data_IF_211320640303
#
_entry.id   IF_211320640303
#
_cell.length_a   1.000
_cell.length_b   1.000
_cell.length_c   1.000
_cell.angle_alpha   90.00
_cell.angle_beta   90.00
_cell.angle_gamma   90.00
#
_symmetry.space_group_name_H-M   'P 1'
#
loop_
_entity.id
_entity.type
_entity.pdbx_description
1 polymer ?
#
# COMPACT_ATOMS: atom_id res chain seq x y z
N UNK A 1 -20.23 0.80 15.52
CA UNK A 1 -18.99 0.32 15.42
C UNK A 1 -18.27 1.14 14.03
N UNK A 2 -17.31 2.15 13.85
CA UNK A 2 -17.19 2.70 12.62
C UNK A 2 -16.24 1.45 11.79
N UNK A 3 -16.72 1.20 10.64
CA UNK A 3 -16.45 0.45 9.53
C UNK A 3 -15.32 1.00 8.82
N UNK A 4 -14.00 0.96 9.88
CA UNK A 4 -12.80 1.40 8.86
C UNK A 4 -12.03 0.71 8.08
N UNK A 5 -12.12 1.03 6.97
CA UNK A 5 -11.30 -0.14 5.72
C UNK A 5 -9.84 0.29 6.16
N UNK A 6 -8.60 -0.27 5.24
CA UNK A 6 -7.73 0.00 5.14
C UNK A 6 -7.25 1.45 4.47
N UNK A 7 -8.25 1.15 3.24
CA UNK A 7 -8.38 2.36 2.16
C UNK A 7 -8.61 3.72 3.00
N UNK A 8 -9.71 4.19 4.16
CA UNK A 8 -9.96 5.23 4.92
C UNK A 8 -8.80 5.49 5.67
N UNK A 9 -8.32 4.33 6.20
CA UNK A 9 -6.73 4.95 6.90
C UNK A 9 -5.25 5.40 6.41
N UNK A 10 -5.70 5.03 4.90
CA UNK A 10 -4.10 4.85 4.14
C UNK A 10 -4.65 6.49 3.38
N UNK A 11 -6.05 7.11 3.31
CA UNK A 11 -6.66 8.37 3.00
C UNK A 11 -6.12 9.39 4.00
N UNK A 12 -7.03 8.96 5.00
CA UNK A 12 -6.35 9.95 6.58
C UNK A 12 -4.85 10.26 6.61
N UNK A 13 -4.40 9.24 6.45
CA UNK A 13 -2.64 9.34 6.49
C UNK A 13 -2.15 9.93 5.62
N UNK A 14 -2.12 9.93 4.42
CA UNK A 14 -2.05 11.03 3.48
C UNK A 14 -2.82 12.42 3.52
N UNK A 15 -3.78 12.72 3.85
CA UNK A 15 -4.04 14.08 3.92
C UNK A 15 -3.71 14.99 5.23
N UNK A 16 -4.04 14.04 6.11
CA UNK A 16 -2.75 14.84 7.55
C UNK A 16 -1.73 14.95 6.28
N UNK A 17 -0.79 14.33 6.08
CA UNK A 17 0.84 14.59 6.09
C UNK A 17 0.46 15.40 4.68
N UNK A 18 0.10 15.17 4.35
CA UNK A 18 -0.01 16.64 2.87
C UNK A 18 -0.51 17.76 3.42
N UNK A 19 -1.54 17.91 4.30
CA UNK A 19 -2.28 19.11 4.65
C UNK A 19 -1.59 19.91 5.88
N UNK A 20 -0.39 19.26 6.77
CA UNK A 20 0.25 19.56 7.72
C UNK A 20 1.54 19.36 7.73
N UNK A 21 2.06 18.14 7.21
CA UNK A 21 3.60 17.64 7.09
C UNK A 21 3.86 16.57 8.19
N UNK A 22 2.80 16.24 8.86
CA UNK A 22 2.81 15.19 10.28
C UNK A 22 1.93 13.94 9.63
N UNK A 23 2.62 13.17 10.73
CA UNK A 23 2.29 12.09 10.11
C UNK A 23 0.53 11.86 11.09
N UNK A 24 0.13 11.02 10.96
CA UNK A 24 -1.71 10.81 11.40
C UNK A 24 -1.02 9.70 12.89
N UNK A 25 -1.45 10.39 13.85
CA UNK A 25 -1.32 9.39 15.12
C UNK A 25 -1.70 7.78 14.35
N UNK A 26 -1.36 6.89 15.42
CA UNK A 26 -2.39 5.47 16.10
C UNK A 26 -3.74 5.75 15.80
N UNK A 27 -4.56 5.17 15.32
CA UNK A 27 -6.18 5.48 16.02
C UNK A 27 -5.86 4.29 16.69
N UNK A 28 -5.66 4.23 18.24
CA UNK A 28 -6.52 4.02 19.09
C UNK A 28 -8.00 3.38 20.03
N UNK A 29 -8.22 2.19 20.15
CA UNK A 29 -7.25 1.13 19.77
C UNK A 29 -7.46 0.39 18.41
N UNK A 30 -6.45 -0.31 18.79
CA UNK A 30 -5.91 -1.00 17.16
C UNK A 30 -7.07 -2.24 17.05
N UNK A 31 -7.41 -2.59 16.14
CA UNK A 31 -8.16 -3.91 15.71
C UNK A 31 -7.18 -4.99 15.99
N UNK A 32 -7.12 -6.11 16.42
CA UNK A 32 -6.57 -7.25 16.33
C UNK A 32 -6.05 -7.57 14.98
N UNK A 33 -7.06 -7.38 13.88
CA UNK A 33 -6.56 -8.16 12.86
C UNK A 33 -5.79 -7.19 11.82
N UNK A 34 -5.23 -5.74 12.39
CA UNK A 34 -4.49 -5.01 12.25
C UNK A 34 -2.98 -5.08 12.82
N UNK A 35 -3.40 -5.90 14.04
CA UNK A 35 -2.21 -5.90 14.83
C UNK A 35 -1.06 -7.13 14.40
N UNK A 36 -1.40 -7.42 13.29
CA UNK A 36 -0.16 -8.71 12.49
C UNK A 36 0.72 -8.09 11.76
N UNK A 37 1.99 -8.72 11.23
CA UNK A 37 3.11 -8.10 10.68
C UNK A 37 2.18 -8.74 9.33
N UNK A 38 2.35 -7.81 8.20
CA UNK A 38 2.19 -8.49 6.71
C UNK A 38 2.98 -7.37 5.55
N UNK A 39 3.28 -7.47 4.63
CA UNK A 39 3.77 -6.24 3.19
C UNK A 39 2.38 -6.19 2.97
N UNK A 40 2.20 -4.76 2.23
CA UNK A 40 1.20 -3.99 1.94
C UNK A 40 1.87 -2.80 0.82
N UNK A 41 0.79 -2.66 -0.44
CA UNK A 41 1.18 -1.53 -1.38
C UNK A 41 -0.54 -0.82 -1.08
N UNK A 42 0.31 0.31 -1.12
CA UNK A 42 -1.00 1.40 -1.23
C UNK A 42 -0.72 1.90 -2.76
N UNK A 43 -1.79 2.15 -3.29
CA UNK A 43 -1.41 3.02 -4.50
C UNK A 43 -2.85 3.71 -4.64
N UNK A 44 -2.72 5.06 -4.66
CA UNK A 44 -3.44 6.45 -4.97
C UNK A 44 -3.49 6.52 -6.97
N UNK A 45 -4.80 6.63 -6.79
CA UNK A 45 -5.80 6.90 -8.42
C UNK A 45 -5.93 8.33 -8.27
N UNK A 46 -5.98 9.20 -9.74
CA UNK A 46 -6.83 10.44 -9.54
C UNK A 46 -7.31 9.83 -10.97
N UNK A 47 -8.92 9.89 -10.86
CA UNK A 47 -9.43 9.58 -12.08
C UNK A 47 -9.45 8.69 -12.86
N UNK A 48 -9.05 7.62 -12.54
CA UNK A 48 -8.64 5.98 -12.69
C UNK A 48 -7.25 5.56 -13.45
N UNK A 49 -6.38 6.85 -13.27
CA UNK A 49 -5.45 6.74 -13.35
C UNK A 49 -4.18 7.00 -12.03
N UNK A 50 -3.13 5.69 -12.22
CA UNK A 50 -2.42 6.63 -11.35
C UNK A 50 -1.45 7.27 -10.62
N UNK A 51 -1.67 7.83 -9.58
CA UNK A 51 -0.86 8.70 -9.10
C UNK A 51 -0.08 8.33 -8.04
N UNK A 52 0.52 7.53 -7.57
CA UNK A 52 1.44 6.66 -6.44
C UNK A 52 1.15 5.72 -6.54
N UNK A 53 2.09 4.54 -6.16
CA UNK A 53 2.08 3.33 -5.74
C UNK A 53 3.40 2.69 -5.04
N UNK A 54 3.22 2.45 -3.58
CA UNK A 54 4.72 2.16 -2.87
C UNK A 54 3.89 1.34 -2.11
N UNK A 55 4.78 0.37 -1.78
CA UNK A 55 4.76 -1.02 -1.01
C UNK A 55 5.96 -1.65 -0.35
N UNK A 56 5.84 -2.37 0.84
CA UNK A 56 6.78 -3.30 0.85
C UNK A 56 5.77 -5.12 0.74
N UNK A 57 7.57 -5.95 -0.07
CA UNK A 57 6.77 -7.12 -0.05
C UNK A 57 6.56 -7.89 1.15
N UNK A 58 8.19 -8.08 1.96
CA UNK A 58 8.13 -8.08 3.28
C UNK A 58 7.58 -6.96 4.45
N UNK A 59 6.66 -7.22 5.51
CA UNK A 59 6.90 -6.31 6.50
C UNK A 59 7.97 -5.52 7.24
N UNK A 60 8.32 -4.71 7.03
CA UNK A 60 8.63 -3.18 7.28
C UNK A 60 8.56 -2.94 8.89
N UNK A 61 7.07 -2.80 9.04
CA UNK A 61 6.76 -2.36 10.31
C UNK A 61 6.41 -3.55 11.45
N UNK A 62 5.93 -2.95 12.56
CA UNK A 62 5.32 -4.19 13.38
C UNK A 62 3.89 -4.28 13.87
N UNK A 63 3.38 -3.42 12.97
CA UNK A 63 1.54 -3.65 12.66
C UNK A 63 1.17 -3.52 11.31
N UNK A 64 0.34 -4.20 10.49
CA UNK A 64 -0.20 -4.01 9.09
C UNK A 64 -0.61 -2.28 9.20
N UNK A 65 -1.04 -2.21 10.15
CA UNK A 65 -1.75 -0.67 10.42
C UNK A 65 -0.60 0.58 9.98
N UNK A 66 0.84 0.16 10.71
CA UNK A 66 1.79 1.20 10.69
C UNK A 66 2.39 1.09 9.09
N UNK A 67 2.34 -0.14 8.60
CA UNK A 67 2.73 -0.64 7.20
C UNK A 67 1.71 0.33 6.50
N UNK A 68 1.03 -0.05 6.55
CA UNK A 68 -0.33 0.67 5.36
C UNK A 68 -0.07 2.61 5.75
N UNK A 69 -0.02 3.19 6.90
CA UNK A 69 0.21 4.26 6.93
C UNK A 69 1.55 5.12 6.24
N UNK A 70 2.44 4.59 6.49
CA UNK A 70 4.03 4.65 6.02
C UNK A 70 3.76 4.79 4.82
N UNK A 71 3.62 3.65 3.88
CA UNK A 71 3.23 3.10 2.68
C UNK A 71 2.73 4.05 1.86
N UNK A 72 1.52 4.36 2.38
CA UNK A 72 0.32 5.92 2.26
C UNK A 72 1.13 6.90 2.18
N UNK A 73 1.55 7.44 2.87
CA UNK A 73 2.23 9.17 3.02
C UNK A 73 3.53 8.89 1.68
N UNK A 74 4.12 7.50 1.59
CA UNK A 74 5.21 7.41 0.73
C UNK A 74 4.93 7.47 -0.55
N UNK A 75 3.77 6.73 -1.10
CA UNK A 75 3.11 6.82 -1.87
C UNK A 75 2.57 7.71 -2.33
N UNK A 76 2.18 8.65 -1.76
CA UNK A 76 1.77 10.48 -1.68
C UNK A 76 3.25 11.31 -2.10
N UNK A 77 4.32 11.22 -1.20
CA UNK A 77 5.57 11.79 -2.12
C UNK A 77 6.62 11.47 -1.95
N UNK A 78 6.58 10.44 -1.86
CA UNK A 78 8.45 9.89 -2.43
C UNK A 78 8.00 8.19 -3.47
N UNK A 79 7.03 8.50 -4.14
CA UNK A 79 7.06 7.82 -5.36
C UNK A 79 7.99 8.50 -6.68
N UNK A 80 9.45 8.00 -7.29
CA UNK A 80 9.94 8.68 -7.98
C UNK A 80 9.20 8.64 -9.29
N UNK A 81 8.38 8.18 -9.82
CA UNK A 81 7.72 8.56 -10.80
C UNK A 81 6.62 9.90 -10.80
N UNK A 82 6.24 10.46 -9.91
CA UNK A 82 5.32 11.37 -10.05
C UNK A 82 6.11 12.71 -9.26
N UNK A 83 5.07 13.61 -9.33
CA UNK A 83 5.31 14.90 -8.17
C UNK A 83 5.01 14.43 -6.82
N UNK A 84 5.36 14.92 -5.38
CA UNK A 84 4.70 14.47 -4.83
C UNK A 84 3.01 15.25 -4.25
N UNK A 85 2.06 14.62 -4.00
CA UNK A 85 0.47 14.96 -4.15
C UNK A 85 0.55 16.73 -3.59
N UNK A 86 -0.32 17.63 -4.37
CA UNK A 86 -0.59 18.42 -3.39
C UNK A 86 -1.99 18.55 -2.90
N UNK A 87 -2.40 19.37 -1.86
CA UNK A 87 -3.15 19.64 -0.98
C UNK A 87 -4.70 19.32 -1.79
N UNK A 88 -4.80 20.25 -3.17
CA UNK A 88 -5.74 20.73 -3.95
C UNK A 88 -6.06 19.15 -4.75
N UNK A 89 -5.41 18.40 -4.80
CA UNK A 89 -5.67 16.88 -5.24
C UNK A 89 -6.58 16.37 -4.58
N UNK A 90 -6.48 15.94 -3.13
CA UNK A 90 -6.73 15.23 -2.47
C UNK A 90 -8.45 14.55 -2.36
N UNK A 91 -9.26 15.79 -2.58
CA UNK A 91 -10.42 15.41 -3.20
C UNK A 91 -10.73 14.51 -4.27
N UNK A 92 -9.55 15.00 -5.12
CA UNK A 92 -10.06 13.92 -6.47
C UNK A 92 -9.12 12.20 -6.30
N UNK A 93 -8.66 11.97 -5.42
CA UNK A 93 -7.47 10.53 -4.83
C UNK A 93 -8.57 9.59 -4.86
N UNK A 94 -8.84 8.51 -5.42
CA UNK A 94 -8.83 7.05 -4.86
C UNK A 94 -8.03 6.08 -4.31
N UNK A 95 -8.32 5.35 -2.92
CA UNK A 95 -7.18 4.83 -2.40
C UNK A 95 -7.14 3.78 -2.45
N UNK A 96 -6.46 2.40 -2.69
CA UNK A 96 -6.60 1.29 -2.41
C UNK A 96 -5.47 0.69 -1.42
N UNK A 97 -6.02 -0.27 -1.21
CA UNK A 97 -4.51 -1.16 -0.59
C UNK A 97 -4.65 -2.84 -0.53
N UNK A 98 -3.92 -3.37 -0.80
CA UNK A 98 -3.30 -4.35 -1.40
C UNK A 98 -2.86 -4.59 0.06
N UNK A 99 -2.74 -5.97 0.88
CA UNK A 99 -2.20 -6.51 1.56
C UNK A 99 -1.66 -8.28 1.54
N UNK A 100 -0.44 -8.36 1.37
CA UNK A 100 0.42 -9.10 0.80
C UNK A 100 0.30 -10.23 2.16
N UNK A 101 0.24 -11.90 1.25
CA UNK A 101 0.57 -12.77 2.09
C UNK A 101 1.67 -13.36 2.03
N UNK A 102 2.39 -13.96 3.19
CA UNK A 102 4.00 -14.63 3.16
C UNK A 102 4.47 -14.89 1.72
N UNK A 103 5.10 -14.71 0.91
CA UNK A 103 5.50 -15.51 -0.21
C UNK A 103 6.07 -16.56 -0.14
N UNK A 104 5.35 -17.56 -1.31
CA UNK A 104 5.78 -18.95 -1.14
C UNK A 104 6.55 -19.40 -2.54
N UNK A 105 7.31 -20.23 -2.77
CA UNK A 105 8.36 -20.89 -4.02
C UNK A 105 7.24 -21.46 -4.58
N UNK A 106 7.39 -21.13 -6.09
CA UNK A 106 6.38 -21.23 -6.78
C UNK A 106 6.93 -22.47 -7.83
N UNK A 107 6.34 -23.71 -7.63
CA UNK A 107 7.11 -25.31 -7.61
C UNK A 107 7.13 -25.29 -9.56
N UNK A 108 6.02 -24.32 -10.05
CA UNK A 108 6.25 -23.86 -11.41
C UNK A 108 5.40 -23.10 -11.78
N UNK A 109 5.86 -22.69 -13.30
CA UNK A 109 4.84 -21.49 -13.89
C UNK A 109 2.94 -22.03 -13.86
N UNK A 110 2.73 -23.43 -13.88
CA UNK A 110 1.75 -23.23 -14.38
C UNK A 110 0.52 -23.48 -13.52
N UNK A 111 0.88 -23.31 -12.10
CA UNK A 111 0.31 -22.93 -10.76
C UNK A 111 0.13 -22.03 -10.56
N UNK A 112 0.53 -20.99 -11.15
CA UNK A 112 0.08 -19.40 -11.06
C UNK A 112 -1.21 -18.55 -11.71
N UNK A 113 -1.98 -18.91 -11.20
CA UNK A 113 -3.18 -17.87 -12.14
C UNK A 113 -3.08 -16.63 -11.56
N UNK A 114 -2.97 -15.66 -12.92
CA UNK A 114 -2.59 -14.30 -12.82
C UNK A 114 -3.78 -13.65 -12.01
N UNK A 115 -5.29 -14.12 -11.74
CA UNK A 115 -5.88 -13.10 -11.30
C UNK A 115 -5.93 -13.32 -9.79
N UNK A 116 -5.17 -14.19 -9.33
CA UNK A 116 -5.18 -15.15 -7.76
C UNK A 116 -3.82 -14.55 -7.25
N UNK A 117 -2.26 -15.25 -8.45
CA UNK A 117 -1.12 -14.69 -7.31
C UNK A 117 -0.56 -13.61 -8.72
N UNK A 118 0.63 -12.62 -7.25
CA UNK A 118 1.07 -11.59 -7.81
C UNK A 118 2.55 -12.41 -7.33
N UNK A 119 3.38 -11.85 -8.62
CA UNK A 119 4.56 -12.77 -8.84
C UNK A 119 5.85 -11.80 -8.20
N UNK A 120 6.64 -12.63 -7.56
CA UNK A 120 7.81 -12.12 -7.35
C UNK A 120 9.13 -12.51 -7.95
N UNK A 121 10.02 -11.87 -8.76
CA UNK A 121 11.12 -12.36 -9.59
C UNK A 121 12.28 -11.92 -9.01
N UNK A 122 13.32 -12.94 -8.52
CA UNK A 122 14.74 -12.48 -7.72
C UNK A 122 15.61 -13.08 -8.71
N UNK A 123 16.85 -12.07 -9.41
CA UNK A 123 18.22 -12.74 -9.54
C UNK A 123 19.18 -11.53 -9.37
N UNK A 124 19.75 -12.68 -8.37
CA UNK A 124 20.87 -11.80 -7.42
C UNK A 124 20.46 -11.22 -6.37
N UNK A 125 21.08 -9.68 -6.40
CA UNK A 125 20.33 -8.39 -5.88
C UNK A 125 18.84 -7.83 -6.18
N UNK A 126 18.39 -8.13 -7.34
CA UNK A 126 17.20 -7.64 -8.17
C UNK A 126 16.14 -8.33 -7.70
N UNK A 127 15.23 -7.26 -7.56
CA UNK A 127 14.01 -8.08 -6.90
C UNK A 127 12.89 -7.63 -7.79
N UNK A 128 11.89 -7.56 -8.93
CA UNK A 128 10.53 -7.20 -9.25
C UNK A 128 9.61 -7.84 -8.03
N UNK A 129 8.85 -6.90 -7.77
CA UNK A 129 6.69 -7.64 -7.89
C UNK A 129 5.84 -7.32 -8.81
N UNK A 130 4.78 -7.87 -8.99
CA UNK A 130 3.99 -7.77 -9.97
C UNK A 130 2.85 -8.26 -8.92
N UNK A 131 1.72 -7.00 -8.89
CA UNK A 131 0.53 -7.58 -7.93
C UNK A 131 -0.66 -8.33 -8.69
N UNK A 132 -1.38 -9.01 -8.51
CA UNK A 132 -2.19 -9.95 -9.09
C UNK A 132 -3.37 -8.95 -10.12
N UNK A 133 -3.89 -9.60 -10.76
CA UNK A 133 -5.24 -9.20 -11.47
C UNK A 133 -5.07 -7.17 -12.16
N UNK A 134 -3.90 -7.33 -12.63
CA UNK A 134 -3.21 -6.11 -13.36
C UNK A 134 -4.16 -6.45 -14.52
N UNK A 135 -5.03 -5.63 -15.32
CA UNK A 135 -5.69 -5.24 -16.57
C UNK A 135 -4.63 -4.38 -17.56
#
# INVERSE_FOLDING_TARGET
>A
MADYSLADVAKRAVEEYVRSGKHLPVPLPVPPELNRRAGAFVCLKKRGELRGCIGTIEPARDTLLHEVMQNAVSAAVEDPRFYPVRAEELEELEYSVDVLEAPELAASLDELDPKVYGVIVESGRKRGVLLPNLD
#
